data_IF_000265331277
#
_entry.id   IF_000265331277
#
_cell.length_a   1.000
_cell.length_b   1.000
_cell.length_c   1.000
_cell.angle_alpha   90.00
_cell.angle_beta   90.00
_cell.angle_gamma   90.00
#
_symmetry.space_group_name_H-M   'P 1'
#
loop_
_entity.id
_entity.type
_entity.pdbx_description
1 polymer ?
#
# COMPACT_ATOMS: atom_id res chain seq x y z
N UNK A 1 20.05 14.55 -2.73
CA UNK A 1 20.32 13.04 -2.96
C UNK A 1 19.84 13.19 -4.42
N UNK A 2 20.82 12.44 -5.56
CA UNK A 2 20.51 12.90 -6.56
C UNK A 2 20.69 11.24 -7.19
N UNK A 3 20.71 10.06 -6.67
CA UNK A 3 20.31 8.65 -6.66
C UNK A 3 19.29 7.71 -6.15
N UNK A 4 18.52 7.76 -6.92
CA UNK A 4 17.73 6.74 -6.07
C UNK A 4 17.24 5.22 -6.63
N UNK A 5 17.67 4.24 -5.93
CA UNK A 5 16.57 2.83 -5.86
C UNK A 5 15.91 2.24 -5.91
N UNK A 6 15.11 1.77 -6.66
CA UNK A 6 13.38 1.47 -6.34
C UNK A 6 13.53 -0.59 -6.81
N UNK A 7 13.64 -0.58 -5.84
CA UNK A 7 13.22 -2.73 -5.35
C UNK A 7 11.92 -2.45 -5.26
N UNK A 8 11.65 -3.96 -6.76
CA UNK A 8 10.42 -3.79 -7.18
C UNK A 8 9.69 -3.44 -8.05
N UNK A 9 9.38 -3.85 -9.16
CA UNK A 9 9.04 -3.24 -10.14
C UNK A 9 7.72 -3.19 -10.93
N UNK A 10 6.95 -4.11 -10.08
CA UNK A 10 5.46 -3.97 -10.46
C UNK A 10 4.85 -2.73 -10.74
N UNK A 11 3.71 -2.90 -11.04
CA UNK A 11 2.89 -1.93 -11.11
C UNK A 11 3.08 -0.43 -10.25
N UNK A 12 3.08 -0.81 -9.02
CA UNK A 12 3.61 -0.02 -8.38
C UNK A 12 4.72 1.03 -8.22
N UNK A 13 5.58 0.01 -8.07
CA UNK A 13 7.11 0.60 -8.57
C UNK A 13 7.54 1.06 -9.86
N UNK A 14 7.28 0.46 -10.55
CA UNK A 14 7.00 1.39 -11.57
C UNK A 14 6.61 2.49 -12.30
N UNK A 15 5.73 2.91 -11.87
CA UNK A 15 5.02 4.32 -11.64
C UNK A 15 5.81 4.81 -11.11
N UNK A 16 6.24 4.52 -9.62
CA UNK A 16 7.35 5.38 -8.74
C UNK A 16 8.34 5.74 -9.46
N UNK A 17 8.65 4.54 -9.82
CA UNK A 17 10.45 4.91 -10.65
C UNK A 17 10.42 5.61 -11.74
N UNK A 18 9.22 6.00 -12.63
CA UNK A 18 9.07 6.87 -13.54
C UNK A 18 8.59 8.43 -13.17
N UNK A 19 8.16 8.56 -12.10
CA UNK A 19 7.86 9.51 -11.21
C UNK A 19 8.81 10.24 -11.00
N UNK A 20 10.08 9.86 -10.38
CA UNK A 20 10.78 10.04 -9.39
C UNK A 20 12.03 10.82 -11.00
N UNK A 21 12.09 9.26 -11.89
CA UNK A 21 12.84 10.57 -13.32
C UNK A 21 12.39 11.52 -13.72
N UNK A 22 10.91 11.62 -13.45
CA UNK A 22 10.64 13.03 -14.06
C UNK A 22 10.75 14.23 -13.13
N UNK A 23 10.56 14.18 -11.54
CA UNK A 23 11.16 14.62 -10.71
C UNK A 23 12.93 15.07 -11.03
N UNK A 24 13.57 14.51 -11.98
CA UNK A 24 15.21 15.00 -11.93
C UNK A 24 15.95 14.37 -11.31
N UNK A 25 15.55 12.89 -10.94
CA UNK A 25 16.33 11.62 -10.27
C UNK A 25 16.88 11.27 -10.95
N UNK A 26 18.06 10.57 -11.16
CA UNK A 26 19.21 9.16 -11.25
C UNK A 26 17.84 8.05 -10.97
N UNK A 27 17.73 7.69 -11.19
CA UNK A 27 16.64 6.57 -11.12
C UNK A 27 17.50 4.97 -11.09
N UNK A 28 17.82 4.06 -10.50
CA UNK A 28 18.31 2.60 -10.76
C UNK A 28 17.33 1.75 -10.23
N UNK A 29 16.97 0.82 -10.74
CA UNK A 29 15.84 -0.23 -10.72
C UNK A 29 16.41 -2.02 -10.50
N UNK A 30 15.82 -2.52 -9.74
CA UNK A 30 16.02 -4.04 -9.33
C UNK A 30 14.62 -4.50 -9.07
N UNK A 31 14.47 -5.73 -9.69
CA UNK A 31 13.36 -6.90 -9.50
C UNK A 31 13.69 -8.02 -10.09
N UNK A 32 13.34 -8.99 -8.82
CA UNK A 32 13.86 -10.24 -9.30
C UNK A 32 13.11 -11.06 -11.14
N UNK A 33 12.24 -10.84 -11.43
CA UNK A 33 11.30 -10.85 -12.39
C UNK A 33 12.40 -9.67 -13.47
N UNK A 34 13.06 -10.27 -14.82
CA UNK A 34 13.57 -9.56 -15.66
C UNK A 34 12.40 -8.57 -16.38
N UNK A 35 11.16 -9.55 -16.69
CA UNK A 35 10.22 -8.85 -17.58
C UNK A 35 9.78 -7.62 -16.49
N UNK A 36 9.94 -7.60 -15.71
CA UNK A 36 9.35 -6.35 -14.49
C UNK A 36 10.17 -5.20 -14.89
N UNK A 37 11.47 -5.61 -15.47
CA UNK A 37 12.64 -4.36 -15.69
C UNK A 37 12.70 -4.05 -17.33
N UNK A 38 12.69 -4.32 -17.65
CA UNK A 38 12.51 -4.93 -19.13
C UNK A 38 12.29 -3.34 -19.71
N UNK A 39 10.62 -3.15 -19.46
CA UNK A 39 10.13 -1.98 -19.95
C UNK A 39 10.43 -0.12 -19.20
N UNK A 40 10.98 -0.67 -18.96
CA UNK A 40 12.00 0.61 -17.52
C UNK A 40 13.25 0.81 -18.02
N UNK A 41 13.96 -0.07 -18.77
CA UNK A 41 15.18 -0.03 -19.61
C UNK A 41 15.08 1.41 -20.43
N UNK A 42 13.83 1.04 -21.66
CA UNK A 42 13.77 1.68 -22.48
C UNK A 42 13.18 3.38 -22.08
N UNK A 43 13.01 3.49 -20.81
CA UNK A 43 12.46 4.45 -20.19
C UNK A 43 14.03 5.19 -19.71
N UNK A 44 14.87 4.90 -19.92
CA UNK A 44 16.40 4.97 -19.05
C UNK A 44 16.51 4.75 -18.35
N UNK A 45 15.70 4.32 -17.07
CA UNK A 45 15.74 3.55 -15.63
C UNK A 45 16.97 2.83 -15.93
N UNK A 46 18.20 3.17 -15.11
CA UNK A 46 19.29 1.82 -14.74
C UNK A 46 18.87 0.59 -14.27
N UNK A 47 19.08 -0.19 -14.75
CA UNK A 47 18.74 -2.22 -14.44
C UNK A 47 20.24 -2.38 -13.16
N UNK A 48 19.66 -3.03 -12.18
CA UNK A 48 21.04 -3.61 -11.84
C UNK A 48 20.89 -5.12 -11.21
N UNK A 49 21.47 -5.85 -11.42
CA UNK A 49 21.81 -7.34 -11.00
C UNK A 49 21.25 -7.76 -9.77
N UNK A 50 20.97 -7.41 -8.44
CA UNK A 50 21.16 -7.21 -7.12
C UNK A 50 20.62 -5.84 -6.09
N UNK A 51 19.69 -6.55 -5.23
CA UNK A 51 19.60 -5.54 -3.85
C UNK A 51 20.88 -4.50 -4.04
N UNK A 52 22.06 -5.72 -3.54
CA UNK A 52 22.91 -4.67 -2.92
C UNK A 52 23.75 -4.30 -3.83
N UNK A 53 24.10 -4.06 -5.24
CA UNK A 53 24.51 -2.97 -5.76
C UNK A 53 23.71 -1.54 -5.73
N UNK A 54 22.45 -1.96 -5.62
CA UNK A 54 21.37 -0.30 -5.45
C UNK A 54 22.29 0.27 -4.29
N UNK A 55 21.98 -0.95 -2.98
CA UNK A 55 22.54 -0.54 -1.76
C UNK A 55 23.89 0.17 -1.76
N UNK A 56 24.29 -0.13 -2.56
CA UNK A 56 25.75 0.55 -2.87
C UNK A 56 25.73 1.93 -3.26
N UNK A 57 25.37 2.33 -4.10
CA UNK A 57 24.56 3.26 -5.35
C UNK A 57 24.34 4.18 -4.63
N UNK A 58 22.70 4.23 -4.41
CA UNK A 58 21.68 4.73 -4.13
C UNK A 58 21.95 5.69 -2.72
N UNK A 59 21.73 7.02 -2.87
CA UNK A 59 21.34 8.02 -1.74
C UNK A 59 19.72 7.52 -1.07
N UNK A 60 19.17 6.71 -1.51
CA UNK A 60 17.75 6.60 -0.82
C UNK A 60 17.13 5.14 -1.74
N UNK A 61 16.73 4.38 -1.08
CA UNK A 61 15.94 3.24 -1.43
C UNK A 61 14.43 3.10 -1.55
N UNK A 62 13.72 2.98 -2.66
CA UNK A 62 12.22 3.07 -2.30
C UNK A 62 12.23 1.50 -2.02
N UNK A 63 11.13 1.04 -1.44
CA UNK A 63 10.82 -0.53 -1.70
C UNK A 63 9.41 -0.04 -2.14
N UNK A 64 9.03 -1.32 -3.08
CA UNK A 64 7.68 -1.29 -3.47
C UNK A 64 7.59 -2.86 -3.28
N UNK A 65 7.19 -3.96 -2.33
CA UNK A 65 7.16 -5.05 -2.13
C UNK A 65 5.68 -5.72 -1.72
N UNK A 66 5.17 -6.76 -1.92
CA UNK A 66 4.28 -7.34 -1.54
C UNK A 66 3.84 -7.60 -0.26
N UNK A 67 4.98 -8.03 0.34
CA UNK A 67 4.67 -8.63 1.55
C UNK A 67 5.75 -8.09 2.85
N UNK A 68 5.51 -8.53 4.16
CA UNK A 68 6.57 -8.12 5.37
C UNK A 68 7.70 -8.98 5.15
N UNK A 69 7.46 -9.86 4.99
CA UNK A 69 8.59 -11.34 4.50
C UNK A 69 9.67 -10.79 3.60
N UNK A 70 8.97 -10.37 2.19
CA UNK A 70 9.60 -9.96 0.80
C UNK A 70 10.50 -8.71 1.85
N UNK A 71 10.31 -7.74 2.26
CA UNK A 71 10.88 -6.51 2.50
C UNK A 71 11.81 -6.80 3.64
N UNK A 72 11.51 -8.17 4.87
CA UNK A 72 12.51 -8.75 5.66
C UNK A 72 13.88 -9.34 4.79
N UNK A 73 13.63 -10.35 3.75
CA UNK A 73 14.18 -10.86 2.70
C UNK A 73 15.17 -9.80 2.19
N UNK A 74 15.00 -8.21 1.65
CA UNK A 74 15.69 -7.56 1.10
C UNK A 74 15.96 -6.81 1.63
N UNK A 75 16.15 -6.48 3.38
CA UNK A 75 16.84 -6.15 4.26
C UNK A 75 17.74 -6.92 4.72
N UNK A 76 17.42 -7.72 5.24
CA UNK A 76 18.15 -9.06 5.87
C UNK A 76 18.88 -10.01 5.16
N UNK A 77 18.65 -10.07 4.09
CA UNK A 77 19.33 -11.16 3.30
C UNK A 77 20.66 -10.66 3.02
N UNK A 78 21.44 -11.69 2.96
CA UNK A 78 23.45 -11.55 2.32
C UNK A 78 23.48 -10.67 1.50
N UNK A 79 22.55 -10.55 0.11
CA UNK A 79 22.85 -9.44 -0.64
C UNK A 79 21.68 -8.62 -0.26
N UNK A 80 21.44 -8.35 0.94
CA UNK A 80 20.43 -7.29 1.51
C UNK A 80 21.16 -5.78 1.73
N UNK A 81 20.16 -5.11 2.21
CA UNK A 81 20.41 -3.43 2.44
C UNK A 81 21.36 -3.42 3.57
N UNK A 82 21.01 -3.93 4.82
CA UNK A 82 21.51 -3.97 5.97
C UNK A 82 22.65 -4.53 6.12
N UNK A 83 23.29 -5.39 4.95
CA UNK A 83 25.33 -5.85 4.15
C UNK A 83 25.63 -4.93 3.48
N UNK A 84 25.37 -4.17 2.60
CA UNK A 84 25.59 -3.94 1.24
C UNK A 84 25.26 -1.94 1.87
N UNK A 85 24.55 -1.76 2.75
CA UNK A 85 23.98 -0.09 2.05
C UNK A 85 25.48 0.85 3.07
N UNK A 86 25.15 1.64 2.57
CA UNK A 86 26.37 2.94 3.24
C UNK A 86 25.67 3.28 4.35
N UNK A 87 26.36 3.80 4.93
CA UNK A 87 26.24 4.91 6.14
C UNK A 87 25.60 6.26 5.71
N UNK A 88 24.62 6.77 6.27
CA UNK A 88 23.73 7.57 5.63
C UNK A 88 22.50 7.55 4.52
N UNK A 89 22.49 6.42 4.07
CA UNK A 89 21.33 5.56 3.21
C UNK A 89 19.70 5.70 4.25
N UNK A 90 19.22 6.23 3.27
CA UNK A 90 17.74 5.87 3.84
C UNK A 90 16.61 5.27 2.49
N UNK A 91 16.17 3.89 3.80
CA UNK A 91 15.44 3.25 3.10
C UNK A 91 13.89 3.84 2.86
N UNK A 92 13.28 4.00 2.14
CA UNK A 92 11.45 4.24 2.14
C UNK A 92 11.05 3.35 1.83
N UNK A 93 10.04 2.53 2.93
CA UNK A 93 9.35 1.26 2.48
C UNK A 93 8.03 1.90 2.28
N UNK A 94 7.40 1.86 0.57
CA UNK A 94 5.98 2.12 0.14
C UNK A 94 5.11 1.19 0.41
N UNK A 95 5.87 -0.32 0.55
CA UNK A 95 4.91 -1.06 0.99
C UNK A 95 3.50 -1.32 2.07
N UNK A 96 2.84 -2.05 2.01
CA UNK A 96 1.81 -2.74 3.63
C UNK A 96 2.08 -3.38 3.79
N UNK A 97 3.46 -3.55 5.09
CA UNK A 97 3.70 -4.00 5.82
C UNK A 97 3.05 -4.21 7.15
N UNK A 98 4.20 -5.91 8.32
CA UNK A 98 3.62 -5.43 9.95
C UNK A 98 4.42 -4.16 10.21
N UNK A 99 3.70 -3.55 11.40
CA UNK A 99 4.44 -2.43 11.89
C UNK A 99 5.84 -2.74 12.67
N UNK A 100 5.54 -4.20 13.37
CA UNK A 100 6.93 -4.80 14.37
C UNK A 100 7.88 -5.03 13.56
N UNK A 101 7.30 -5.91 12.62
CA UNK A 101 8.56 -6.26 11.62
C UNK A 101 9.37 -5.17 10.83
N UNK A 102 8.22 -3.81 10.61
CA UNK A 102 9.32 -2.71 10.44
C UNK A 102 9.65 -1.91 11.25
N UNK A 103 9.54 -1.57 12.42
CA UNK A 103 10.35 -1.39 13.82
C UNK A 103 11.63 -2.44 14.32
N UNK A 104 11.51 -3.57 14.18
CA UNK A 104 12.86 -4.82 13.74
C UNK A 104 14.01 -4.21 12.77
N UNK A 105 13.42 -4.37 11.71
CA UNK A 105 14.17 -3.73 10.71
C UNK A 105 14.67 -2.54 10.78
N UNK A 106 13.96 -1.23 11.36
CA UNK A 106 14.83 0.15 11.83
C UNK A 106 16.05 -0.26 12.74
N UNK A 107 15.94 -0.79 13.83
CA UNK A 107 16.89 -0.92 14.74
C UNK A 107 18.02 -1.58 14.30
N UNK A 108 17.67 -3.01 13.18
CA UNK A 108 18.90 -3.39 12.35
C UNK A 108 20.10 -2.60 11.34
N UNK A 109 18.60 -1.49 10.69
CA UNK A 109 19.28 -0.97 9.75
C UNK A 109 20.09 0.45 10.80
N UNK A 110 19.66 0.80 11.54
CA UNK A 110 20.35 2.07 12.32
C UNK A 110 21.64 1.47 12.71
N UNK A 111 21.85 0.20 14.06
CA UNK A 111 23.26 -0.46 13.93
C UNK A 111 23.80 0.09 12.70
N UNK A 112 23.93 0.15 11.23
CA UNK A 112 24.34 0.33 10.38
C UNK A 112 24.76 1.51 9.74
N UNK A 113 24.12 2.53 10.45
CA UNK A 113 24.02 3.83 10.42
C UNK A 113 23.26 4.10 8.73
N UNK A 114 22.10 3.45 8.79
CA UNK A 114 21.12 3.76 8.03
C UNK A 114 19.73 4.21 8.22
N UNK A 115 18.78 4.77 7.76
CA UNK A 115 17.70 5.51 8.52
C UNK A 115 16.52 4.49 7.60
N UNK A 116 15.20 4.30 8.59
CA UNK A 116 14.10 3.62 7.64
C UNK A 116 13.03 4.35 7.97
N UNK A 117 12.01 4.64 6.54
CA UNK A 117 11.11 5.32 7.10
C UNK A 117 9.96 4.85 6.73
N UNK A 118 8.65 4.24 7.05
CA UNK A 118 7.73 3.75 6.75
C UNK A 118 6.69 4.88 5.89
N UNK A 119 6.47 4.75 4.65
CA UNK A 119 5.77 5.44 3.67
C UNK A 119 4.65 4.79 2.77
N UNK A 120 3.80 3.93 3.40
CA UNK A 120 2.83 3.08 2.75
C UNK A 120 1.56 4.65 2.06
N UNK A 121 1.32 3.98 0.87
CA UNK A 121 0.43 4.74 -0.22
C UNK A 121 -0.69 4.32 -0.34
N UNK A 122 -1.60 5.62 -0.68
CA UNK A 122 -3.20 5.14 -1.60
C UNK A 122 -2.67 6.23 -3.08
N UNK A 123 -3.63 5.73 -3.90
CA UNK A 123 -3.84 6.22 -5.56
C UNK A 123 -3.79 5.22 -6.54
N UNK A 124 -3.34 3.80 -6.01
CA UNK A 124 -3.23 3.10 -6.81
C UNK A 124 -2.18 3.35 -7.89
N UNK A 125 -2.05 2.07 -9.26
CA UNK A 125 -1.23 2.78 -9.92
C UNK A 125 -0.78 3.77 -11.27
N UNK A 126 -2.00 4.60 -11.11
CA UNK A 126 -2.55 5.52 -11.66
C UNK A 126 -1.54 6.45 -10.87
N UNK A 127 -1.82 6.91 -9.87
CA UNK A 127 -1.49 7.85 -9.10
C UNK A 127 0.14 7.41 -8.75
N UNK A 128 0.22 6.50 -8.69
CA UNK A 128 2.56 6.19 -8.71
C UNK A 128 3.01 7.00 -9.62
N UNK A 129 1.84 6.36 -11.01
CA UNK A 129 2.54 7.00 -12.22
C UNK A 129 2.55 8.56 -12.27
N UNK A 130 1.51 9.25 -11.69
CA UNK A 130 1.43 10.53 -11.59
C UNK A 130 2.36 11.53 -10.91
N UNK A 131 2.69 10.98 -9.79
CA UNK A 131 3.36 11.70 -8.76
C UNK A 131 2.31 12.06 -7.61
N UNK A 132 1.12 11.15 -8.01
CA UNK A 132 -0.26 11.47 -7.07
C UNK A 132 -0.59 10.96 -6.13
N UNK A 133 0.17 10.41 -5.78
CA UNK A 133 -0.04 9.29 -4.41
C UNK A 133 -0.12 10.09 -3.38
N UNK A 134 -1.03 9.43 -2.34
CA UNK A 134 -1.23 10.23 -0.79
C UNK A 134 -0.27 9.02 0.12
N UNK A 135 0.82 9.78 0.82
CA UNK A 135 1.56 8.68 1.95
C UNK A 135 1.19 9.18 3.17
N UNK A 136 1.51 8.26 3.87
CA UNK A 136 1.72 8.33 5.71
C UNK A 136 2.65 8.08 5.76
N UNK A 137 3.88 8.63 6.56
CA UNK A 137 4.59 8.49 6.87
C UNK A 137 5.27 8.32 8.59
N UNK A 138 5.67 7.06 8.77
CA UNK A 138 6.40 6.69 10.33
C UNK A 138 7.66 7.16 10.58
N UNK A 139 8.70 7.81 10.66
CA UNK A 139 10.36 8.07 10.73
C UNK A 139 10.42 8.64 11.83
N UNK A 140 11.79 9.04 12.35
CA UNK A 140 12.22 10.61 12.64
C UNK A 140 12.28 11.71 11.69
N UNK A 141 11.83 12.89 12.23
CA UNK A 141 11.06 14.02 11.73
C UNK A 141 12.68 14.48 11.03
N UNK A 142 13.62 14.22 11.12
CA UNK A 142 15.25 14.43 10.34
C UNK A 142 15.55 13.89 9.61
N UNK A 143 14.84 11.96 9.52
CA UNK A 143 14.76 11.16 8.33
C UNK A 143 13.83 11.45 7.25
N UNK A 144 12.71 11.68 7.62
CA UNK A 144 11.45 12.11 6.85
C UNK A 144 11.47 13.58 6.00
N UNK A 145 12.49 14.62 6.83
CA UNK A 145 12.97 16.00 6.25
C UNK A 145 14.02 15.81 5.50
N UNK A 146 14.75 14.84 4.71
CA UNK A 146 16.35 14.66 4.24
C UNK A 146 15.43 13.97 3.27
N UNK A 147 14.27 13.38 3.13
CA UNK A 147 13.69 12.53 1.71
C UNK A 147 12.63 13.42 1.15
N UNK A 148 12.28 14.88 1.63
CA UNK A 148 10.98 15.23 1.29
C UNK A 148 10.93 15.63 0.14
N UNK A 149 12.36 15.82 -0.96
CA UNK A 149 11.94 15.95 -2.52
C UNK A 149 11.45 14.83 -3.02
N UNK A 150 12.26 13.20 -2.42
CA UNK A 150 12.00 12.24 -3.06
C UNK A 150 10.47 11.62 -2.85
N UNK A 151 9.97 11.90 -1.81
CA UNK A 151 8.34 11.61 -1.17
C UNK A 151 7.64 13.17 -2.17
N UNK A 152 7.99 13.88 -2.53
CA UNK A 152 7.00 15.17 -3.53
C UNK A 152 7.37 14.64 -4.51
N UNK A 153 8.56 14.07 -5.55
CA UNK A 153 8.37 13.84 -6.99
C UNK A 153 7.26 12.45 -6.98
N UNK A 154 6.94 11.40 -5.89
CA UNK A 154 5.87 10.14 -6.10
C UNK A 154 4.65 10.64 -5.65
N UNK A 155 4.27 12.15 -4.51
CA UNK A 155 3.06 12.07 -4.10
C UNK A 155 2.63 13.93 -4.56
N UNK A 156 1.30 13.53 -4.13
CA UNK A 156 0.28 14.89 -3.89
C UNK A 156 0.18 15.73 -2.09
N UNK A 157 0.05 14.20 -1.68
CA UNK A 157 -0.39 14.58 -0.03
C UNK A 157 0.57 13.90 0.42
N UNK A 158 1.19 14.16 1.85
CA UNK A 158 2.31 13.47 2.77
C UNK A 158 1.55 14.23 3.92
N UNK A 159 1.77 12.95 5.17
CA UNK A 159 0.88 13.30 6.21
C UNK A 159 2.14 12.13 7.29
N UNK A 160 2.90 13.18 7.97
CA UNK A 160 3.77 12.54 9.16
C UNK A 160 2.97 12.22 10.28
N UNK A 161 2.87 10.86 10.76
CA UNK A 161 2.34 10.43 11.74
C UNK A 161 3.06 10.42 12.82
N UNK A 162 4.09 9.84 13.05
CA UNK A 162 4.77 9.67 13.94
C UNK A 162 6.09 8.80 13.59
N UNK A 163 6.77 7.87 14.82
CA UNK A 163 7.66 7.43 14.68
C UNK A 163 7.43 6.20 13.52
N UNK A 164 8.91 5.43 13.75
CA UNK A 164 9.05 4.32 12.57
C UNK A 164 8.09 3.30 13.23
N UNK A 165 6.59 2.43 11.78
CA UNK A 165 6.14 1.88 12.00
C UNK A 165 4.55 2.91 12.28
N UNK A 166 4.45 3.58 12.30
CA UNK A 166 3.37 4.71 12.51
C UNK A 166 2.49 4.80 11.08
N UNK A 167 2.79 5.14 10.31
CA UNK A 167 2.96 5.19 8.66
C UNK A 167 2.14 3.78 8.13
N UNK A 168 2.97 2.25 8.53
CA UNK A 168 1.84 1.40 8.27
C UNK A 168 0.58 0.95 9.34
N UNK A 169 1.24 1.42 10.62
CA UNK A 169 -0.16 1.13 11.28
C UNK A 169 -1.36 2.03 10.92
N UNK A 170 -1.18 3.23 10.67
CA UNK A 170 -2.41 4.10 9.93
C UNK A 170 -2.83 3.69 8.28
N UNK A 171 -1.88 2.83 7.58
CA UNK A 171 -2.82 2.13 6.63
C UNK A 171 -3.45 1.16 6.84
N UNK A 172 -3.12 0.44 7.92
CA UNK A 172 -3.44 -1.17 8.08
C UNK A 172 -5.07 -0.81 8.34
N UNK A 173 -5.24 0.42 9.22
CA UNK A 173 -6.47 1.04 9.99
C UNK A 173 -7.58 1.60 8.77
N UNK A 174 -6.39 2.47 8.25
CA UNK A 174 -7.05 2.81 6.68
C UNK A 174 -8.19 1.82 6.01
N UNK A 175 -6.90 0.40 5.27
CA UNK A 175 -7.48 -0.47 4.62
C UNK A 175 -8.57 -1.28 5.41
N UNK A 176 -8.73 -1.18 6.53
CA UNK A 176 -9.82 -2.09 7.78
C UNK A 176 -10.68 -1.58 7.50
N UNK A 177 -11.04 0.25 7.54
CA UNK A 177 -12.41 1.08 7.33
C UNK A 177 -12.68 0.85 6.04
N UNK A 178 -11.45 0.92 4.85
CA UNK A 178 -12.40 0.58 3.63
C UNK A 178 -12.62 -0.25 3.47
N UNK A 179 -12.49 -1.56 3.61
CA UNK A 179 -13.26 -3.13 3.48
C UNK A 179 -14.35 -3.22 4.27
N UNK A 180 -14.40 -2.98 5.53
CA UNK A 180 -15.78 -1.88 6.43
C UNK A 180 -16.78 -1.67 5.26
N UNK A 181 -16.31 -0.70 5.21
CA UNK A 181 -17.55 0.40 4.21
C UNK A 181 -17.60 -0.63 2.80
N UNK A 182 -16.93 -1.10 2.34
CA UNK A 182 -17.16 -1.97 0.79
C UNK A 182 -18.13 -2.58 1.17
N UNK A 183 -17.84 -3.68 2.01
CA UNK A 183 -19.26 -4.34 2.80
C UNK A 183 -20.30 -3.79 3.37
N UNK A 184 -20.37 -3.23 4.63
CA UNK A 184 -21.95 -2.16 4.58
C UNK A 184 -22.30 -1.36 3.40
N UNK A 185 -21.54 -0.61 2.83
CA UNK A 185 -22.39 0.24 1.27
C UNK A 185 -22.88 -1.32 0.02
N UNK A 186 -22.14 -2.52 0.25
CA UNK A 186 -22.54 -3.07 -0.57
C UNK A 186 -24.39 -3.96 -0.43
N UNK A 187 -24.35 -3.72 0.99
CA UNK A 187 -25.30 -4.82 1.73
C UNK A 187 -26.25 -3.40 1.64
N UNK A 188 -26.39 -1.86 1.96
CA UNK A 188 -26.92 -0.58 1.38
C UNK A 188 -27.66 -0.46 0.70
N UNK A 189 -26.76 -0.92 -0.57
CA UNK A 189 -27.10 -0.83 -2.72
C UNK A 189 -28.19 -2.03 -2.34
N UNK A 190 -28.14 -3.44 -1.82
CA UNK A 190 -29.07 -4.39 -2.33
C UNK A 190 -30.33 -3.90 -1.40
N UNK A 191 -30.06 -3.03 -0.14
CA UNK A 191 -31.13 -3.22 0.84
C UNK A 191 -31.89 -2.24 -0.33
N UNK A 192 -31.67 -0.93 -0.48
CA UNK A 192 -32.04 0.26 -1.42
C UNK A 192 -32.69 -0.64 -2.78
N UNK A 193 -32.38 -1.25 -3.53
CA UNK A 193 -32.92 -2.15 -4.26
C UNK A 193 -34.18 -2.77 -4.04
N UNK A 194 -33.90 -3.50 -3.08
CA UNK A 194 -35.29 -4.32 -2.35
C UNK A 194 -36.14 -3.34 -2.10
N UNK A 195 -35.74 -2.41 -2.26
CA UNK A 195 -36.60 -0.63 -1.51
C UNK A 195 -37.17 -0.49 -2.61
N UNK A 196 -37.31 -0.77 -3.68
CA UNK A 196 -37.64 0.02 -4.77
C UNK A 196 -36.95 1.43 -5.32
N UNK A 197 -35.59 1.30 -4.96
CA UNK A 197 -34.76 2.86 -4.50
C UNK A 197 -33.73 2.18 -5.55
N UNK A 198 -33.43 2.88 -7.18
CA UNK A 198 -32.15 2.84 -7.76
C UNK A 198 -30.66 2.90 -6.72
N UNK A 199 -29.87 2.42 -7.20
CA UNK A 199 -28.57 2.59 -6.19
C UNK A 199 -27.57 3.94 -6.72
N UNK A 200 -27.58 4.44 -7.59
CA UNK A 200 -27.29 5.42 -8.01
C UNK A 200 -27.91 6.86 -7.45
N UNK A 201 -29.28 7.13 -7.13
CA UNK A 201 -30.05 7.87 -6.50
C UNK A 201 -29.47 8.14 -4.80
N UNK A 202 -29.33 6.92 -4.38
CA UNK A 202 -29.23 6.14 -2.70
C UNK A 202 -28.03 6.56 -3.02
N UNK A 203 -26.59 6.64 -3.63
CA UNK A 203 -25.55 6.92 -3.12
C UNK A 203 -25.30 8.57 -3.44
N UNK A 204 -26.32 9.27 -4.28
CA UNK A 204 -26.24 10.33 -4.48
C UNK A 204 -26.81 11.26 -2.58
N UNK A 205 -27.85 10.63 -2.41
CA UNK A 205 -28.44 10.88 -1.18
C UNK A 205 -27.54 10.54 0.02
N UNK A 206 -26.50 9.54 0.17
CA UNK A 206 -25.52 8.89 1.04
C UNK A 206 -24.13 10.30 1.02
N UNK A 207 -23.90 10.78 0.09
CA UNK A 207 -22.81 11.74 0.11
C UNK A 207 -22.87 12.73 0.06
N UNK A 208 -24.29 13.55 0.06
CA UNK A 208 -24.98 14.95 0.58
C UNK A 208 -25.19 14.21 1.92
N UNK A 209 -24.92 13.49 2.84
CA UNK A 209 -25.33 12.59 4.32
C UNK A 209 -24.02 12.08 4.81
N UNK A 210 -24.40 12.18 6.04
CA UNK A 210 -23.11 11.90 7.20
C UNK A 210 -23.03 9.92 7.16
N UNK A 211 -23.39 9.42 5.97
CA UNK A 211 -23.24 7.82 5.01
C UNK A 211 -22.27 7.95 4.17
N UNK A 212 -22.01 9.18 3.83
CA UNK A 212 -20.37 9.45 3.12
C UNK A 212 -19.24 8.72 3.53
N UNK A 213 -18.40 8.30 2.34
CA UNK A 213 -17.10 7.51 2.81
C UNK A 213 -16.47 7.77 1.17
N UNK A 214 -15.33 7.35 1.64
CA UNK A 214 -14.34 7.51 0.48
C UNK A 214 -14.21 6.33 -0.56
N UNK A 215 -15.00 5.18 -0.04
CA UNK A 215 -15.81 4.08 -0.92
C UNK A 215 -17.22 4.55 -1.43
N UNK A 216 -18.31 5.41 -0.90
CA UNK A 216 -19.20 6.00 -1.67
C UNK A 216 -18.79 6.95 -2.41
N UNK A 217 -18.16 7.60 -2.04
CA UNK A 217 -17.63 8.62 -3.21
C UNK A 217 -16.49 8.43 -4.14
N UNK A 218 -15.85 7.25 -4.11
CA UNK A 218 -14.96 6.77 -5.26
C UNK A 218 -15.02 5.67 -5.76
N UNK A 219 -14.66 4.61 -5.42
CA UNK A 219 -15.14 3.33 -5.31
C UNK A 219 -16.68 2.95 -6.06
N UNK A 220 -17.26 3.24 -5.92
CA UNK A 220 -18.35 3.29 -6.30
C UNK A 220 -18.97 3.53 -7.64
N UNK A 221 -18.73 5.10 -7.74
CA UNK A 221 -18.93 5.67 -8.78
C UNK A 221 -17.50 5.79 -10.23
N UNK A 222 -16.59 5.11 -9.59
CA UNK A 222 -15.08 4.96 -10.41
C UNK A 222 -15.36 3.34 -10.99
N UNK A 223 -15.31 2.33 -10.06
CA UNK A 223 -15.17 1.47 -10.48
C UNK A 223 -16.67 0.36 -9.84
N UNK A 224 -17.68 0.45 -9.34
CA UNK A 224 -18.47 -0.67 -9.15
C UNK A 224 -19.80 -0.51 -9.71
N UNK A 225 -20.13 0.75 -10.08
CA UNK A 225 -21.40 1.13 -10.68
C UNK A 225 -21.77 0.98 -12.26
N UNK A 226 -20.31 0.79 -12.75
CA UNK A 226 -20.23 0.21 -14.07
C UNK A 226 -19.46 -1.15 -14.12
N UNK A 227 -19.65 -1.81 -13.20
CA UNK A 227 -18.81 -3.03 -13.44
C UNK A 227 -17.09 -2.99 -13.96
N UNK A 228 -16.68 -2.02 -13.91
CA UNK A 228 -15.38 -1.99 -14.13
C UNK A 228 -14.50 -2.49 -13.79
N UNK A 229 -14.46 -2.73 -12.20
CA UNK A 229 -13.81 -3.78 -11.32
C UNK A 229 -12.38 -3.77 -12.06
N UNK A 230 -11.70 -2.39 -12.21
CA UNK A 230 -10.10 -2.11 -12.45
C UNK A 230 -9.25 -1.68 -11.85
N UNK A 231 -9.02 -1.47 -10.79
CA UNK A 231 -8.60 -0.40 -9.67
C UNK A 231 -7.53 -0.66 -9.54
N UNK A 232 -6.75 -1.88 -10.24
CA UNK A 232 -5.69 -2.08 -9.77
C UNK A 232 -5.19 -2.97 -8.46
N UNK A 233 -6.16 -3.11 -7.66
CA UNK A 233 -5.82 -3.29 -6.33
C UNK A 233 -6.74 -4.42 -5.89
N UNK A 234 -6.33 -5.90 -5.74
CA UNK A 234 -6.69 -7.10 -6.01
C UNK A 234 -7.51 -7.70 -4.68
N UNK A 235 -8.29 -8.52 -4.70
CA UNK A 235 -8.85 -9.20 -3.50
C UNK A 235 -8.08 -9.64 -2.83
N UNK A 236 -6.59 -10.44 -3.15
CA UNK A 236 -5.36 -11.06 -2.33
C UNK A 236 -4.76 -10.18 -1.31
N UNK A 237 -4.45 -8.73 -1.89
CA UNK A 237 -3.97 -7.62 -1.65
C UNK A 237 -4.77 -7.39 -0.22
N UNK A 238 -5.93 -6.89 -0.15
CA UNK A 238 -6.86 -6.55 0.53
C UNK A 238 -7.41 -7.48 1.46
N UNK A 239 -7.33 -8.66 1.22
CA UNK A 239 -7.43 -9.89 1.98
C UNK A 239 -6.29 -9.96 3.11
N UNK A 240 -4.49 -9.53 2.61
CA UNK A 240 -3.48 -9.70 3.17
C UNK A 240 -4.16 -7.97 4.06
N UNK A 241 -3.98 -7.20 3.87
CA UNK A 241 -3.92 -5.77 5.14
C UNK A 241 -5.10 -6.20 5.90
N UNK A 242 -6.20 -6.81 5.58
CA UNK A 242 -7.37 -7.01 6.43
C UNK A 242 -6.79 -7.91 7.59
N UNK A 243 -5.93 -9.06 7.53
CA UNK A 243 -5.26 -10.06 7.67
C UNK A 243 -3.84 -9.33 8.63
N UNK A 244 -3.52 -8.46 8.63
CA UNK A 244 -2.27 -7.65 9.17
C UNK A 244 -3.07 -6.52 9.89
N UNK A 245 -3.90 -6.27 9.77
CA UNK A 245 -4.90 -5.19 10.73
C UNK A 245 -5.46 -6.10 11.70
N UNK A 246 -5.92 -7.11 11.75
CA UNK A 246 -6.47 -8.00 12.60
C UNK A 246 -5.29 -8.62 13.62
N UNK A 247 -4.34 -8.88 13.14
CA UNK A 247 -2.84 -9.45 13.64
C UNK A 247 -2.14 -8.35 14.62
N UNK A 248 -2.51 -6.57 14.21
CA UNK A 248 -2.42 -5.77 15.00
C UNK A 248 -2.83 -5.51 16.10
N UNK A 249 -4.59 -5.87 15.89
CA UNK A 249 -5.35 -5.84 16.99
C UNK A 249 -4.93 -6.71 18.10
N UNK A 250 -4.59 -8.17 18.28
CA UNK A 250 -4.35 -8.84 19.07
C UNK A 250 -3.05 -8.68 19.62
N UNK A 251 -2.17 -8.31 18.97
CA UNK A 251 -0.73 -7.64 19.56
C UNK A 251 -1.23 -6.41 20.23
N UNK A 252 -1.80 -5.61 20.08
CA UNK A 252 -2.59 -4.23 20.98
C UNK A 252 -3.11 -4.47 21.90
N UNK A 253 -3.69 -5.91 22.23
CA UNK A 253 -4.25 -6.43 23.49
C UNK A 253 -6.09 -6.45 23.09
N UNK A 254 -6.54 -7.09 23.94
CA UNK A 254 -8.16 -7.73 23.57
C UNK A 254 -9.15 -6.49 23.59
N UNK A 255 -8.78 -5.16 23.77
CA UNK A 255 -9.67 -3.71 23.33
C UNK A 255 -9.60 -3.37 22.27
N UNK A 256 -8.32 -3.55 21.46
CA UNK A 256 -7.91 -2.82 20.29
C UNK A 256 -9.06 -3.01 19.10
N UNK A 257 -9.90 -3.97 19.48
CA UNK A 257 -10.78 -4.54 17.90
C UNK A 257 -12.39 -4.99 19.11
N UNK A 258 -13.09 -4.00 18.18
CA UNK A 258 -14.68 -4.76 18.58
C UNK A 258 -15.12 -5.63 17.60
N UNK A 259 -16.22 -6.20 18.44
CA UNK A 259 -17.38 -7.53 16.84
C UNK A 259 -16.82 -6.92 15.95
N UNK A 260 -17.60 -5.77 15.46
CA UNK A 260 -17.91 -5.15 13.64
C UNK A 260 -16.16 -5.37 13.41
N UNK A 261 -15.51 -4.77 13.92
CA UNK A 261 -13.89 -5.61 12.88
C UNK A 261 -13.43 -6.64 12.48
N UNK A 262 -13.68 -7.58 14.01
CA UNK A 262 -13.52 -9.18 13.90
C UNK A 262 -14.55 -10.16 12.77
N UNK A 263 -15.70 -9.18 12.65
CA UNK A 263 -16.52 -9.89 11.22
C UNK A 263 -16.17 -9.31 10.23
N UNK A 264 -15.86 -8.21 9.67
CA UNK A 264 -15.07 -7.80 8.89
C UNK A 264 -14.15 -9.09 8.51
N UNK A 265 -13.44 -8.94 9.10
CA UNK A 265 -12.10 -10.02 9.01
C UNK A 265 -12.51 -10.88 8.73
N UNK A 266 -13.74 -12.04 9.30
CA UNK A 266 -13.80 -13.27 9.03
C UNK A 266 -14.58 -13.15 7.77
N UNK A 267 -15.83 -12.31 7.19
CA UNK A 267 -16.08 -12.08 5.91
C UNK A 267 -15.62 -11.43 4.44
N UNK A 268 -14.37 -11.15 4.73
CA UNK A 268 -13.08 -11.07 3.88
C UNK A 268 -12.10 -11.86 3.86
N UNK A 269 -12.22 -13.45 4.78
CA UNK A 269 -11.56 -14.69 4.82
C UNK A 269 -12.70 -15.48 4.29
N UNK A 270 -13.89 -15.54 4.45
CA UNK A 270 -15.03 -16.05 3.72
C UNK A 270 -15.25 -15.56 2.58
N UNK A 271 -14.68 -14.88 1.51
CA UNK A 271 -14.58 -14.46 0.43
C UNK A 271 -13.70 -15.24 -0.50
N UNK A 272 -12.92 -15.84 0.22
CA UNK A 272 -11.68 -16.36 -1.09
C UNK A 272 -12.10 -17.92 -1.47
N UNK A 273 -13.91 -18.35 -0.85
CA UNK A 273 -14.39 -19.26 -1.49
C UNK A 273 -15.26 -18.87 -2.32
N UNK A 274 -15.45 -18.39 -3.06
CA UNK A 274 -16.22 -17.51 -4.23
C UNK A 274 -15.59 -16.48 -5.22
N UNK A 275 -14.63 -15.41 -4.50
CA UNK A 275 -13.81 -14.38 -5.39
C UNK A 275 -12.73 -14.83 -5.47
N UNK A 276 -12.24 -14.53 -6.55
CA UNK A 276 -10.53 -14.87 -7.05
C UNK A 276 -9.51 -14.18 -6.08
N UNK A 277 -8.35 -14.37 -5.86
CA UNK A 277 -7.36 -13.89 -5.34
C UNK A 277 -6.96 -12.75 -6.60
N UNK A 278 -7.10 -12.94 -8.03
CA UNK A 278 -6.31 -11.69 -8.66
C UNK A 278 -7.67 -10.91 -8.96
N UNK A 279 -8.66 -11.34 -8.45
CA UNK A 279 -9.97 -10.07 -9.19
C UNK A 279 -9.75 -8.59 -8.49
N UNK A 280 -10.35 -7.99 -8.77
CA UNK A 280 -10.60 -6.37 -7.93
C UNK A 280 -11.11 -6.28 -6.80
N UNK A 281 -10.43 -5.91 -5.77
CA UNK A 281 -11.25 -5.77 -4.58
C UNK A 281 -12.43 -5.56 -4.15
N UNK A 282 -13.08 -4.46 -5.00
CA UNK A 282 -14.34 -3.98 -5.28
C UNK A 282 -15.77 -5.08 -5.23
N UNK A 283 -15.07 -6.25 -5.53
CA UNK A 283 -15.85 -7.20 -6.18
C UNK A 283 -16.42 -7.76 -4.45
N UNK A 284 -15.80 -7.92 -3.69
CA UNK A 284 -16.37 -7.52 -2.05
C UNK A 284 -17.85 -7.16 -1.86
N UNK A 285 -18.29 -6.17 -3.00
CA UNK A 285 -19.75 -5.98 -2.56
C UNK A 285 -20.71 -6.40 -3.44
N UNK A 286 -20.61 -7.59 -3.86
CA UNK A 286 -21.28 -8.82 -4.96
C UNK A 286 -21.03 -10.15 -3.63
N UNK A 287 -20.29 -10.39 -2.95
CA UNK A 287 -20.14 -11.22 -1.92
C UNK A 287 -21.07 -11.45 -1.21
N UNK A 288 -21.98 -12.69 -1.24
CA UNK A 288 -23.20 -13.17 0.04
C UNK A 288 -22.55 -14.00 0.22
N UNK A 289 -22.79 -14.16 1.55
CA UNK A 289 -22.38 -15.20 2.56
C UNK A 289 -23.35 -17.09 2.17
N UNK A 290 -22.89 -17.64 1.78
CA UNK A 290 -23.43 -19.18 1.20
C UNK A 290 -24.01 -19.46 2.98
N UNK A 291 -25.56 -19.94 2.47
CA UNK A 291 -26.35 -20.39 3.58
C UNK A 291 -26.90 -19.18 4.45
N UNK A 292 -27.05 -17.73 4.11
CA UNK A 292 -26.97 -16.60 5.24
C UNK A 292 -28.51 -15.96 4.32
N UNK A 293 -29.08 -16.36 3.48
CA UNK A 293 -30.15 -16.29 2.36
C UNK A 293 -31.62 -16.43 3.35
#
# INVERSE_FOLDING_TARGET
MKIIGVVGLGNMGRGMALSLQRGGFTVLGFDPSPAAGAALADAGIGLRGSVAELAREADALVLSLPTSQVVEAVVNGADGIAANGREGLVVIDTSTADPQSTRALAVTLREKGIALVDAPVSGGPKGALNGALTMVLGGAAEDVARIEPVLAAMSAKRVHIGDVGAGHVTKLINNLMCAAHLIVAGEAMRLATAAGVAPEQVLEGLNAGSGRSGVTQTNYPTWILNDAFDSGFTMKLMRKDVRLAMALAEQAGTLATGPLSAEVGRLWAASAATLGDDEDFNRIVQFIEPGRV
#
